data_IF_778709426769
#
_entry.id   IF_778709426769
#
_cell.length_a   1.000
_cell.length_b   1.000
_cell.length_c   1.000
_cell.angle_alpha   90.00
_cell.angle_beta   90.00
_cell.angle_gamma   90.00
#
_symmetry.space_group_name_H-M   'P 1'
#
loop_
_entity.id
_entity.type
_entity.pdbx_description
1 polymer ?
#
# COMPACT_ATOMS: atom_id res chain seq x y z
N UNK A 1 -38.25 16.25 7.12
CA UNK A 1 -37.80 15.06 9.13
C UNK A 1 -37.75 14.13 8.80
N UNK A 2 -37.20 13.26 9.01
CA UNK A 2 -37.53 11.80 9.68
C UNK A 2 -35.85 11.23 10.50
N UNK A 3 -35.09 11.94 11.54
CA UNK A 3 -34.22 11.09 12.11
C UNK A 3 -33.74 9.39 11.81
N UNK A 4 -32.45 9.44 11.70
CA UNK A 4 -32.32 7.89 11.46
C UNK A 4 -30.84 8.07 12.71
N UNK A 5 -31.52 7.52 13.66
CA UNK A 5 -30.62 7.24 15.10
C UNK A 5 -31.14 5.75 15.53
N UNK A 6 -30.48 4.76 14.55
CA UNK A 6 -30.00 3.53 15.55
C UNK A 6 -29.08 3.07 13.76
N UNK A 7 -28.06 2.30 14.71
CA UNK A 7 -27.09 1.33 13.47
C UNK A 7 -26.60 0.74 14.99
N UNK A 8 -27.24 -0.21 15.40
CA UNK A 8 -27.44 -1.50 16.19
C UNK A 8 -27.87 -2.41 15.80
N UNK A 9 -26.94 -3.07 15.09
CA UNK A 9 -27.03 -4.24 14.24
C UNK A 9 -25.79 -4.59 12.33
N UNK A 10 -24.83 -4.67 13.13
CA UNK A 10 -24.09 -5.58 12.40
C UNK A 10 -24.24 -7.03 11.71
N UNK A 11 -25.44 -7.25 11.74
CA UNK A 11 -26.04 -8.93 11.38
C UNK A 11 -27.05 -9.32 10.09
N UNK A 12 -25.89 -9.41 9.18
CA UNK A 12 -26.75 -9.74 7.84
C UNK A 12 -25.44 -9.15 6.76
N UNK A 13 -25.23 -10.19 5.58
CA UNK A 13 -24.30 -9.47 4.69
C UNK A 13 -24.66 -8.17 3.58
N UNK A 14 -24.32 -7.13 3.79
CA UNK A 14 -24.35 -6.32 3.10
C UNK A 14 -23.32 -5.76 2.03
N UNK A 15 -23.22 -6.67 0.81
CA UNK A 15 -22.85 -6.18 -0.08
C UNK A 15 -22.66 -5.13 -0.85
N UNK A 16 -23.11 -3.70 -0.35
CA UNK A 16 -23.07 -2.50 -0.64
C UNK A 16 -23.24 -1.85 0.15
N UNK A 17 -22.51 -1.59 1.75
CA UNK A 17 -22.88 -0.87 2.35
C UNK A 17 -21.36 0.18 2.12
N UNK A 18 -21.40 0.94 0.87
CA UNK A 18 -20.07 1.98 1.31
C UNK A 18 -20.38 3.10 1.54
N UNK A 19 -20.55 2.94 3.19
CA UNK A 19 -21.10 3.53 3.75
C UNK A 19 -20.35 4.35 4.87
N UNK A 20 -19.76 3.59 5.53
CA UNK A 20 -18.48 3.85 6.20
C UNK A 20 -17.19 4.76 5.41
N UNK A 21 -17.69 5.78 4.85
CA UNK A 21 -16.52 6.69 4.54
C UNK A 21 -15.39 7.20 5.33
N UNK A 22 -14.69 6.00 6.13
CA UNK A 22 -13.01 6.32 6.32
C UNK A 22 -12.89 7.58 5.31
N UNK A 23 -12.50 8.78 5.85
CA UNK A 23 -11.72 9.50 4.66
C UNK A 23 -10.19 8.85 5.25
N UNK A 24 -10.48 8.98 3.86
CA UNK A 24 -8.90 8.26 3.21
C UNK A 24 -7.79 9.45 3.31
N UNK A 25 -7.17 9.88 4.29
CA UNK A 25 -5.75 10.75 4.11
C UNK A 25 -4.87 10.03 3.68
N UNK A 26 -4.44 10.42 2.71
CA UNK A 26 -2.90 9.89 1.60
C UNK A 26 -2.14 11.00 1.89
N UNK A 27 -0.74 10.94 2.20
CA UNK A 27 0.62 11.81 2.19
C UNK A 27 1.32 12.10 0.65
N UNK A 28 1.69 13.11 -0.17
CA UNK A 28 2.43 13.04 -0.61
C UNK A 28 3.43 11.97 -1.28
N UNK A 29 4.30 11.63 0.02
CA UNK A 29 5.35 10.54 -0.52
C UNK A 29 4.62 8.82 -0.60
N UNK A 30 3.21 9.00 0.25
CA UNK A 30 2.81 7.61 -0.24
C UNK A 30 1.86 7.41 -1.40
N UNK A 31 1.39 9.06 -2.15
CA UNK A 31 0.89 8.91 -3.50
C UNK A 31 1.69 8.42 -4.47
N UNK A 32 3.23 9.01 -4.08
CA UNK A 32 4.06 8.77 -5.07
C UNK A 32 4.80 7.51 -5.17
N UNK A 33 4.45 6.81 -4.09
CA UNK A 33 4.57 5.37 -4.09
C UNK A 33 3.68 4.52 -4.34
N UNK A 34 2.55 4.66 -4.92
CA UNK A 34 1.23 4.10 -5.15
C UNK A 34 1.08 4.41 -6.80
N UNK A 35 1.52 5.48 -7.28
CA UNK A 35 2.05 5.74 -8.47
C UNK A 35 2.93 4.78 -9.04
N UNK A 36 4.36 4.57 -8.34
CA UNK A 36 5.30 3.91 -8.72
C UNK A 36 4.86 2.24 -8.99
N UNK A 37 3.89 1.82 -7.70
CA UNK A 37 3.51 0.79 -7.88
C UNK A 37 2.42 0.34 -8.78
N UNK A 38 1.56 1.43 -9.37
CA UNK A 38 0.99 1.06 -10.64
C UNK A 38 1.70 1.08 -12.09
N UNK A 39 2.72 1.33 -11.74
CA UNK A 39 4.03 1.32 -12.88
C UNK A 39 4.38 -0.23 -12.80
N UNK A 40 4.07 -0.56 -11.79
CA UNK A 40 5.51 -1.90 -11.71
C UNK A 40 4.43 -3.01 -10.79
N UNK A 41 3.65 -4.11 -11.48
CA UNK A 41 3.45 -4.65 -10.98
C UNK A 41 3.19 -5.57 -9.42
N UNK A 42 4.80 -5.26 -9.07
CA UNK A 42 5.31 -6.14 -7.93
C UNK A 42 6.64 -5.41 -7.73
N UNK A 43 6.85 -4.63 -6.51
CA UNK A 43 8.03 -4.50 -5.96
C UNK A 43 9.05 -5.31 -5.26
N UNK A 44 10.23 -5.32 -4.79
CA UNK A 44 11.19 -5.64 -4.16
C UNK A 44 11.07 -5.26 -2.85
N UNK A 45 10.79 -6.17 -1.41
CA UNK A 45 10.80 -5.15 -0.26
C UNK A 45 11.41 -6.27 0.52
N UNK A 46 12.65 -5.91 1.50
CA UNK A 46 12.71 -6.95 2.60
C UNK A 46 12.98 -6.52 4.02
N UNK A 47 13.17 -7.19 4.75
CA UNK A 47 13.92 -6.92 6.28
C UNK A 47 14.89 -7.34 6.93
N UNK A 48 15.52 -6.92 7.74
CA UNK A 48 16.24 -7.65 8.42
C UNK A 48 15.83 -8.89 9.42
N UNK A 49 16.87 -9.60 9.88
CA UNK A 49 16.18 -10.82 10.71
C UNK A 49 16.09 -10.25 12.72
N UNK A 50 14.96 -10.44 12.61
CA UNK A 50 14.32 -9.63 14.19
C UNK A 50 13.65 -8.49 13.81
N UNK A 51 13.80 -7.82 12.93
CA UNK A 51 13.04 -6.89 12.43
C UNK A 51 11.90 -6.81 11.85
N UNK A 52 11.02 -6.20 11.84
CA UNK A 52 10.11 -6.10 10.99
C UNK A 52 9.59 -5.18 10.42
N UNK A 53 10.05 -4.21 10.47
CA UNK A 53 10.31 -3.02 9.40
C UNK A 53 10.87 -3.27 8.02
N UNK A 54 10.07 -2.83 6.87
CA UNK A 54 10.66 -3.25 5.65
C UNK A 54 11.13 -2.08 5.41
N UNK A 55 12.31 -2.68 4.49
CA UNK A 55 13.32 -2.06 3.65
C UNK A 55 13.10 -1.90 2.14
N UNK A 56 13.63 -0.82 1.80
CA UNK A 56 12.97 -0.75 0.69
C UNK A 56 14.34 -0.05 -0.17
N UNK A 57 15.04 -1.17 -1.08
CA UNK A 57 16.24 -1.13 -1.70
C UNK A 57 16.80 -0.68 -2.58
N UNK A 58 16.17 0.52 -3.36
CA UNK A 58 16.64 1.67 -4.31
C UNK A 58 17.10 2.62 -3.43
N UNK A 59 18.64 2.65 -4.49
CA UNK A 59 19.40 3.90 -4.26
C UNK A 59 19.12 4.63 -3.77
N UNK A 60 18.03 5.59 -4.49
CA UNK A 60 17.23 7.08 -4.90
C UNK A 60 15.95 6.74 -3.99
N UNK A 61 15.55 5.85 -2.97
CA UNK A 61 14.63 5.54 -1.70
C UNK A 61 14.66 7.17 -1.21
N UNK A 62 13.44 7.49 -0.91
CA UNK A 62 13.55 8.64 -0.36
C UNK A 62 13.66 8.40 1.20
N UNK A 63 14.13 9.01 2.25
CA UNK A 63 14.18 9.01 3.89
C UNK A 63 12.97 8.69 4.00
N UNK A 64 12.55 7.85 4.75
CA UNK A 64 11.55 7.31 5.61
C UNK A 64 10.53 6.17 4.96
N UNK A 65 10.51 6.22 3.93
CA UNK A 65 10.01 4.98 2.69
C UNK A 65 9.84 3.73 3.40
N UNK A 66 10.29 3.29 4.53
CA UNK A 66 9.63 2.58 5.50
C UNK A 66 8.61 2.68 6.29
N UNK A 67 8.52 3.62 6.47
CA UNK A 67 7.45 4.09 7.55
C UNK A 67 6.36 4.55 6.36
N UNK A 68 6.61 5.08 4.98
CA UNK A 68 5.15 5.35 3.89
C UNK A 68 5.19 3.92 4.03
N UNK A 69 5.68 3.03 3.43
CA UNK A 69 5.11 1.43 3.29
C UNK A 69 4.38 0.80 4.54
N UNK A 70 4.95 0.98 5.81
CA UNK A 70 3.76 0.38 6.62
C UNK A 70 2.35 1.64 6.97
N UNK A 71 2.66 2.79 6.67
CA UNK A 71 1.19 3.20 7.00
C UNK A 71 0.52 2.78 5.48
N UNK A 72 0.89 2.76 4.06
CA UNK A 72 0.19 2.10 3.26
C UNK A 72 -0.68 0.89 3.22
N UNK A 73 0.40 -0.05 3.83
CA UNK A 73 0.09 -1.89 4.45
C UNK A 73 -1.02 -1.56 5.89
N UNK A 74 -0.75 -0.32 6.49
CA UNK A 74 -1.75 -0.38 7.66
C UNK A 74 -3.05 0.50 6.91
N UNK A 75 -3.13 0.89 6.20
CA UNK A 75 -4.22 1.37 5.26
C UNK A 75 -4.55 0.66 4.43
N UNK A 76 -4.42 -0.50 3.99
CA UNK A 76 -4.47 -1.84 3.22
C UNK A 76 -4.46 -0.87 1.84
N UNK A 77 -3.21 -0.50 0.99
CA UNK A 77 -3.40 -0.20 -0.09
C UNK A 77 -2.26 -0.73 -0.64
N UNK A 78 -1.42 -1.77 0.18
CA UNK A 78 -0.82 -2.30 -0.59
C UNK A 78 -0.98 -3.79 0.46
N UNK A 79 -0.23 -4.38 -0.15
CA UNK A 79 0.03 -6.01 0.68
C UNK A 79 1.75 -6.52 0.31
N UNK A 80 2.25 -6.89 1.75
CA UNK A 80 3.27 -7.06 2.03
C UNK A 80 3.43 -8.63 1.89
N UNK A 81 4.23 -9.19 1.06
CA UNK A 81 4.41 -10.97 0.89
C UNK A 81 5.71 -11.41 0.91
N UNK A 82 6.46 -11.42 1.96
CA UNK A 82 7.56 -12.36 2.63
C UNK A 82 7.98 -14.11 2.40
N UNK A 83 6.82 -14.83 1.81
CA UNK A 83 6.90 -15.96 1.32
C UNK A 83 6.95 -16.23 -0.49
N UNK A 84 6.61 -15.05 -0.98
CA UNK A 84 6.94 -14.63 -2.46
C UNK A 84 7.73 -13.54 -2.82
N UNK A 85 9.28 -14.17 -2.92
CA UNK A 85 10.71 -13.21 -3.01
C UNK A 85 10.53 -13.22 -4.44
N UNK A 86 10.69 -11.91 -4.58
CA UNK A 86 11.11 -11.80 -6.12
C UNK A 86 12.42 -12.12 -6.56
N UNK A 87 12.79 -12.53 -8.10
CA UNK A 87 13.51 -12.98 -8.35
C UNK A 87 15.23 -12.20 -8.05
N UNK A 88 16.25 -13.05 -8.28
CA UNK A 88 17.95 -12.04 -7.77
C UNK A 88 18.20 -11.35 -8.78
N UNK A 89 16.92 -11.02 -10.30
CA UNK A 89 17.57 -9.91 -10.61
C UNK A 89 16.86 -8.53 -10.66
N UNK A 90 16.13 -8.74 -9.20
CA UNK A 90 15.82 -7.23 -8.36
C UNK A 90 17.14 -6.43 -7.67
N UNK A 91 17.91 -7.05 -7.87
CA UNK A 91 19.61 -6.28 -7.75
C UNK A 91 20.01 -7.36 -6.02
N UNK A 92 21.44 -7.05 -6.20
CA UNK A 92 22.24 -7.77 -5.29
C UNK A 92 22.52 -6.98 -4.04
N UNK A 93 21.65 -5.64 -3.71
CA UNK A 93 21.45 -5.11 -2.25
C UNK A 93 20.00 -6.07 -1.85
N UNK A 94 19.25 -6.51 -2.72
CA UNK A 94 17.97 -7.12 -2.46
C UNK A 94 18.17 -8.67 -2.02
N UNK A 95 19.12 -9.45 -3.44
CA UNK A 95 19.43 -10.68 -2.77
C UNK A 95 20.72 -10.98 -1.30
N UNK A 96 21.27 -9.79 -0.75
CA UNK A 96 21.57 -9.47 0.28
C UNK A 96 21.04 -9.80 1.82
N UNK A 97 19.58 -9.68 1.69
CA UNK A 97 18.79 -9.68 2.70
C UNK A 97 18.98 -10.67 3.21
N UNK A 98 18.09 -11.16 4.16
CA UNK A 98 17.96 -12.94 5.30
C UNK A 98 16.39 -12.91 4.59
N UNK A 99 15.75 -11.75 4.41
CA UNK A 99 14.21 -11.99 4.50
C UNK A 99 13.97 -11.57 3.32
N UNK A 100 13.08 -11.75 2.26
CA UNK A 100 13.11 -11.45 1.03
C UNK A 100 11.46 -11.36 0.94
N UNK A 101 10.92 -10.31 0.23
CA UNK A 101 9.34 -10.76 -0.06
C UNK A 101 9.63 -9.54 -1.32
N UNK A 102 7.99 -9.74 -1.38
CA UNK A 102 7.62 -9.02 -2.70
C UNK A 102 6.31 -7.73 -2.07
N UNK A 103 5.83 -7.04 -2.50
CA UNK A 103 4.81 -6.50 -2.47
C UNK A 103 4.28 -5.88 -3.98
N UNK A 104 2.50 -5.57 -3.52
CA UNK A 104 2.22 -5.37 -4.41
C UNK A 104 0.45 -4.19 -4.34
N UNK A 105 -0.09 -3.59 -5.28
CA UNK A 105 -0.92 -2.90 -4.46
C UNK A 105 -2.58 -4.12 -4.66
N UNK A 106 -3.10 -3.73 -3.51
CA UNK A 106 -4.32 -4.40 -3.59
C UNK A 106 -5.27 -4.00 -4.50
N UNK A 107 -6.28 -4.74 -4.53
CA UNK A 107 -7.65 -3.57 -5.12
C UNK A 107 -8.24 -2.73 -4.28
N UNK A 108 -7.89 -2.06 -3.48
CA UNK A 108 -8.57 -0.80 -2.58
C UNK A 108 -7.41 0.16 -3.03
N UNK A 109 -6.17 -0.52 -3.38
CA UNK A 109 -4.92 0.26 -3.58
C UNK A 109 -4.98 0.73 -5.15
N UNK A 110 -5.34 -0.04 -5.93
CA UNK A 110 -5.77 0.13 -7.20
C UNK A 110 -6.56 1.28 -7.58
N UNK A 111 -7.96 1.12 -7.17
CA UNK A 111 -9.17 2.02 -6.72
C UNK A 111 -8.39 3.38 -6.32
N UNK A 112 -7.97 3.60 -4.88
CA UNK A 112 -7.57 4.76 -5.07
C UNK A 112 -6.42 5.52 -5.71
N UNK A 113 -5.34 4.57 -6.57
CA UNK A 113 -4.76 5.29 -7.48
C UNK A 113 -5.53 5.65 -9.18
N UNK A 114 -6.47 5.02 -9.45
CA UNK A 114 -7.33 5.50 -10.26
C UNK A 114 -8.34 7.02 -9.72
N UNK A 115 -8.47 6.92 -8.74
CA UNK A 115 -9.04 8.08 -8.13
C UNK A 115 -8.09 9.59 -8.06
N UNK A 116 -6.73 9.11 -8.08
CA UNK A 116 -6.04 10.15 -8.14
C UNK A 116 -5.79 10.36 -9.37
N UNK A 117 -5.35 9.91 -10.42
CA UNK A 117 -4.98 10.22 -11.99
C UNK A 117 -6.47 10.61 -12.13
N UNK A 118 -7.84 10.49 -12.04
CA UNK A 118 -8.93 10.82 -12.47
C UNK A 118 -9.30 12.35 -11.78
N UNK A 119 -8.46 12.49 -10.78
CA UNK A 119 -8.29 13.85 -9.86
C UNK A 119 -7.82 14.86 -10.13
N UNK A 120 -6.64 14.77 -11.32
CA UNK A 120 -6.09 15.56 -12.46
C UNK A 120 -4.90 15.68 -11.44
N UNK A 121 -4.23 15.06 -10.11
CA UNK A 121 -3.20 15.00 -9.54
C UNK A 121 -1.68 14.68 -10.34
N UNK A 122 -2.00 15.22 -11.12
CA UNK A 122 -0.52 15.17 -12.61
C UNK A 122 -0.27 16.90 -12.76
N UNK A 123 0.30 17.16 -11.76
CA UNK A 123 1.00 18.26 -11.88
C UNK A 123 2.03 18.66 -13.04
N UNK A 124 1.50 18.92 -14.18
CA UNK A 124 2.42 19.56 -15.05
C UNK A 124 3.38 20.25 -14.82
#
# INVERSE_FOLDING_TARGET
MGNCENCGGCAGGCSGCSGCARELVVGPGEIEFLKKLGQFAFLPVARKMGDFTPCYLEPDAPEGISLILQLLEKKGLISVDYDKPLKAEYGTAYAAFPIRGSMALTQRGQQVLELLEYQGMTEE
#
